data_IF_241450773690
#
_entry.id   IF_241450773690
#
_cell.length_a   1.000
_cell.length_b   1.000
_cell.length_c   1.000
_cell.angle_alpha   90.00
_cell.angle_beta   90.00
_cell.angle_gamma   90.00
#
_symmetry.space_group_name_H-M   'P 1'
#
loop_
_entity.id
_entity.type
_entity.pdbx_description
1 polymer ?
#
# COMPACT_ATOMS: atom_id res chain seq x y z
N UNK A 1 44.80 6.35 22.65
CA UNK A 1 44.19 5.53 20.98
C UNK A 1 43.26 4.68 20.91
N UNK A 2 42.70 3.60 22.09
CA UNK A 2 41.62 2.50 21.99
C UNK A 2 40.86 2.63 22.07
N UNK A 3 40.23 3.64 22.92
CA UNK A 3 38.86 4.20 23.72
C UNK A 3 37.71 4.46 22.39
N UNK A 4 38.71 5.73 21.07
CA UNK A 4 37.60 6.02 20.31
C UNK A 4 37.15 5.09 19.49
N UNK A 5 37.68 3.96 19.44
CA UNK A 5 37.48 2.39 18.23
C UNK A 5 35.72 1.85 19.03
N UNK A 6 35.80 1.95 20.26
CA UNK A 6 34.67 1.57 21.05
C UNK A 6 33.12 2.07 20.47
N UNK A 7 33.56 3.71 20.59
CA UNK A 7 32.32 5.02 20.39
C UNK A 7 31.87 4.66 19.30
N UNK A 8 32.90 4.67 18.03
CA UNK A 8 32.46 4.21 16.39
C UNK A 8 31.61 3.05 16.38
N UNK A 9 31.99 1.97 16.94
CA UNK A 9 31.13 0.43 16.80
C UNK A 9 29.87 0.79 17.64
N UNK A 10 29.64 1.28 18.25
CA UNK A 10 28.40 1.89 18.86
C UNK A 10 27.41 2.19 18.24
N UNK A 11 27.97 3.50 17.93
CA UNK A 11 27.42 4.23 16.58
C UNK A 11 26.53 3.79 15.41
N UNK A 12 27.49 2.65 14.85
CA UNK A 12 27.45 2.03 13.71
C UNK A 12 25.94 1.01 13.95
N UNK A 13 25.47 0.67 15.40
CA UNK A 13 24.99 -0.40 15.20
C UNK A 13 23.16 0.32 15.84
N UNK A 14 23.32 1.61 16.38
CA UNK A 14 21.95 2.08 16.28
C UNK A 14 21.75 2.94 14.99
N UNK A 15 22.15 2.81 13.72
CA UNK A 15 21.45 3.18 12.66
C UNK A 15 20.78 2.47 11.87
N UNK A 16 20.29 1.11 12.41
CA UNK A 16 19.71 0.24 11.80
C UNK A 16 18.19 -0.71 12.35
N UNK A 17 17.29 0.42 12.34
CA UNK A 17 16.14 0.01 12.34
C UNK A 17 15.24 1.06 11.79
N UNK A 18 15.63 1.21 10.58
CA UNK A 18 14.33 1.75 9.91
C UNK A 18 12.92 0.83 9.85
N UNK A 19 12.32 0.99 10.84
CA UNK A 19 10.73 0.37 11.16
C UNK A 19 9.85 0.71 9.95
N UNK A 20 10.38 0.42 8.94
CA UNK A 20 8.92 0.45 7.71
C UNK A 20 7.71 -0.26 8.45
N UNK A 21 7.47 1.28 8.34
CA UNK A 21 5.79 1.29 9.15
C UNK A 21 4.94 0.54 7.63
N UNK A 22 4.64 -0.90 8.57
CA UNK A 22 3.99 -1.69 7.31
C UNK A 22 2.59 -1.05 7.20
N UNK A 23 2.06 -0.18 6.39
CA UNK A 23 1.15 0.79 6.60
C UNK A 23 0.30 -0.60 5.98
N UNK A 24 -0.75 -1.09 7.14
CA UNK A 24 -1.62 -2.02 6.85
C UNK A 24 -2.75 -1.87 5.69
N UNK A 25 -2.27 -2.84 4.60
CA UNK A 25 -3.12 -2.58 3.06
C UNK A 25 -4.81 -3.47 3.89
N UNK A 26 -6.01 -2.70 3.17
CA UNK A 26 -7.33 -3.12 3.21
C UNK A 26 -7.45 -3.56 1.81
N UNK A 27 -8.61 -4.49 1.43
CA UNK A 27 -8.98 -4.74 0.49
C UNK A 27 -10.46 -4.70 0.14
N UNK A 28 -11.23 -4.18 -0.83
CA UNK A 28 -12.36 -4.16 -0.67
C UNK A 28 -13.17 -4.78 -1.70
N UNK A 29 -14.29 -4.91 -2.50
CA UNK A 29 -14.90 -5.77 -3.54
C UNK A 29 -16.16 -5.41 -3.66
N UNK A 30 -15.70 -4.01 -4.93
CA UNK A 30 -17.43 -3.10 -5.30
C UNK A 30 -17.73 -3.79 -6.82
N UNK A 31 -19.22 -4.02 -6.78
CA UNK A 31 -19.99 -4.46 -7.93
C UNK A 31 -19.78 -3.44 -8.91
N UNK A 32 -19.48 -3.64 -9.84
CA UNK A 32 -19.30 -2.18 -11.15
C UNK A 32 -20.09 -2.80 -12.47
N UNK A 33 -21.22 -2.24 -12.78
CA UNK A 33 -22.05 -2.64 -14.15
C UNK A 33 -20.92 -2.28 -14.93
N UNK A 34 -20.35 -3.04 -16.08
CA UNK A 34 -19.01 -2.66 -17.00
C UNK A 34 -17.93 -2.04 -16.32
N UNK A 35 -17.37 -2.76 -15.56
CA UNK A 35 -16.27 -2.78 -14.73
C UNK A 35 -15.21 -2.17 -15.53
N UNK A 36 -14.24 -1.06 -15.51
CA UNK A 36 -13.27 -0.50 -16.49
C UNK A 36 -12.32 0.05 -15.33
N UNK A 37 -10.66 -0.55 -15.56
CA UNK A 37 -10.03 -0.37 -14.82
C UNK A 37 -10.24 1.53 -14.37
N UNK A 38 -9.71 2.43 -15.49
CA UNK A 38 -10.11 3.77 -14.67
C UNK A 38 -10.51 3.92 -13.90
N UNK A 39 -12.01 3.78 -14.38
CA UNK A 39 -13.36 4.17 -13.72
C UNK A 39 -13.47 3.08 -12.40
N UNK A 40 -12.52 1.71 -12.00
CA UNK A 40 -12.81 1.20 -11.13
C UNK A 40 -11.64 1.86 -9.99
N UNK A 41 -10.52 2.64 -10.55
CA UNK A 41 -9.40 3.18 -9.58
C UNK A 41 -9.85 4.32 -9.41
N UNK A 42 -10.74 5.17 -9.76
CA UNK A 42 -10.80 6.51 -9.93
C UNK A 42 -12.36 6.55 -8.44
N UNK A 43 -13.43 5.74 -8.72
CA UNK A 43 -14.05 5.05 -7.89
C UNK A 43 -13.43 4.45 -6.29
N UNK A 44 -12.48 4.07 -6.07
CA UNK A 44 -11.27 3.39 -5.29
C UNK A 44 -10.87 4.53 -4.24
N UNK A 45 -10.33 5.66 -5.62
CA UNK A 45 -9.84 6.65 -4.63
C UNK A 45 -10.41 8.22 -4.24
N UNK A 46 -11.95 7.91 -4.61
CA UNK A 46 -13.10 8.74 -4.23
C UNK A 46 -13.52 7.87 -2.69
N UNK A 47 -13.75 6.49 -2.34
CA UNK A 47 -14.11 5.81 -1.22
C UNK A 47 -12.80 6.02 -0.38
N UNK A 48 -11.86 5.39 -0.62
CA UNK A 48 -10.81 4.81 0.35
C UNK A 48 -10.05 6.45 0.03
N UNK A 49 -9.60 7.24 -0.75
CA UNK A 49 -8.54 8.24 -0.40
C UNK A 49 -7.87 7.76 -2.10
N UNK A 50 -6.87 9.25 -2.17
CA UNK A 50 -5.87 9.04 -3.40
C UNK A 50 -4.92 8.25 -3.36
N UNK A 51 -4.68 7.54 -2.10
CA UNK A 51 -3.33 6.59 -2.23
C UNK A 51 -3.95 5.18 -2.14
N UNK A 52 -5.63 4.89 -2.29
CA UNK A 52 -5.83 3.90 -2.67
C UNK A 52 -5.73 3.66 -4.64
N UNK A 53 -6.22 1.90 -4.66
CA UNK A 53 -5.63 1.70 -6.30
C UNK A 53 -6.97 0.37 -6.20
N UNK A 54 -7.46 0.55 -7.96
CA UNK A 54 -8.24 -0.17 -8.21
C UNK A 54 -7.99 -1.16 -9.19
N UNK A 55 -8.43 -2.48 -9.67
CA UNK A 55 -9.05 -3.07 -10.53
C UNK A 55 -10.02 -3.90 -10.87
N UNK A 56 -10.66 -4.00 -12.10
CA UNK A 56 -11.45 -5.05 -12.43
C UNK A 56 -10.76 -6.68 -13.09
N UNK A 57 -11.60 -7.27 -11.85
CA UNK A 57 -11.09 -8.86 -12.48
C UNK A 57 -12.80 -9.50 -12.55
N UNK A 58 -12.47 -9.87 -13.52
CA UNK A 58 -13.80 -11.24 -14.17
C UNK A 58 -13.62 -11.08 -15.34
N UNK A 59 -14.79 -11.78 -15.85
CA UNK A 59 -14.99 -11.26 -17.10
C UNK A 59 -16.56 -10.07 -17.18
N UNK A 60 -16.54 -9.23 -18.24
CA UNK A 60 -17.01 -8.35 -18.91
C UNK A 60 -18.23 -7.96 -17.93
N UNK A 61 -19.23 -8.83 -17.89
CA UNK A 61 -20.53 -8.58 -17.04
C UNK A 61 -20.94 -9.34 -15.38
N UNK A 62 -19.86 -9.82 -15.02
CA UNK A 62 -19.51 -10.04 -13.63
C UNK A 62 -18.32 -9.27 -13.24
N UNK A 63 -17.49 -8.22 -14.28
CA UNK A 63 -16.35 -7.97 -13.48
C UNK A 63 -16.82 -7.22 -11.78
N UNK A 64 -15.92 -7.32 -11.31
CA UNK A 64 -15.57 -6.35 -9.81
C UNK A 64 -14.25 -5.58 -9.48
N UNK A 65 -15.15 -5.48 -9.29
CA UNK A 65 -13.52 -3.54 -9.53
C UNK A 65 -13.29 -4.30 -7.60
N UNK A 66 -11.99 -4.61 -7.91
CA UNK A 66 -11.26 -4.66 -6.28
C UNK A 66 -10.49 -3.29 -5.77
N UNK A 67 -10.92 -2.78 -4.95
CA UNK A 67 -10.09 -1.60 -4.20
C UNK A 67 -8.79 -1.98 -3.36
N UNK A 68 -7.80 -1.91 -3.45
CA UNK A 68 -6.38 -2.25 -2.14
C UNK A 68 -6.43 -0.37 -1.35
N UNK A 69 -6.64 -0.05 -0.36
CA UNK A 69 -5.78 1.44 -0.02
C UNK A 69 -5.62 0.88 1.36
N UNK A 70 -4.75 1.97 1.94
CA UNK A 70 -3.83 1.80 3.50
C UNK A 70 -5.62 1.91 4.04
N UNK A 71 -4.98 1.15 5.63
CA UNK A 71 -6.18 1.02 7.21
C UNK A 71 -5.35 2.35 7.19
#
# INVERSE_FOLDING_TARGET
MKVYALFLVVLILSAGKEEAAEEKTCKDGLNLEACEDDLCLELCQVIYGVNATGACCGPLATAVCHCLYPC
#
